data_IF_326149771120
#
_entry.id   IF_326149771120
#
_cell.length_a   1.000
_cell.length_b   1.000
_cell.length_c   1.000
_cell.angle_alpha   90.00
_cell.angle_beta   90.00
_cell.angle_gamma   90.00
#
_symmetry.space_group_name_H-M   'P 1'
#
loop_
_entity.id
_entity.type
_entity.pdbx_description
1 polymer ?
#
# COMPACT_ATOMS: atom_id res chain seq x y z
N UNK A 1 -1.62 11.14 4.52
CA UNK A 1 -2.81 10.74 4.47
C UNK A 1 -2.73 9.71 4.05
N UNK A 2 -2.44 9.06 2.37
CA UNK A 2 -2.35 7.78 2.13
C UNK A 2 -1.12 6.87 2.73
N UNK A 3 0.10 7.36 2.61
CA UNK A 3 0.94 6.56 3.39
C UNK A 3 0.84 5.98 4.73
N UNK A 4 -0.22 6.82 5.87
CA UNK A 4 -0.50 6.50 6.96
C UNK A 4 -1.77 5.10 6.87
N UNK A 5 -2.44 5.60 5.71
CA UNK A 5 -3.87 4.45 6.03
C UNK A 5 -2.91 3.31 5.74
N UNK A 6 -2.43 3.28 4.24
CA UNK A 6 -1.31 2.01 3.93
C UNK A 6 -0.87 1.64 5.21
N UNK A 7 -0.06 2.11 5.96
CA UNK A 7 0.51 1.20 7.16
C UNK A 7 -0.33 0.97 8.02
N UNK A 8 -0.90 1.41 8.41
CA UNK A 8 -2.61 0.63 9.56
C UNK A 8 -3.21 -0.06 8.78
N UNK A 9 -3.19 -0.59 7.43
CA UNK A 9 -3.70 -1.58 6.72
C UNK A 9 -2.52 -2.24 6.74
N UNK A 10 -1.51 -2.37 6.65
CA UNK A 10 -0.10 -3.31 6.48
C UNK A 10 -0.21 -3.84 8.26
N UNK A 11 0.01 -2.81 9.36
CA UNK A 11 0.01 -3.63 10.52
C UNK A 11 -0.92 -4.23 10.96
N UNK A 12 -2.50 -4.02 10.41
CA UNK A 12 -3.58 -5.12 10.71
C UNK A 12 -3.79 -5.64 10.06
N UNK A 13 -2.80 -6.55 8.84
CA UNK A 13 -2.32 -7.58 8.30
C UNK A 13 -1.46 -8.24 8.86
N UNK A 14 -0.72 -7.85 8.87
CA UNK A 14 0.46 -8.56 9.44
C UNK A 14 0.22 -8.40 11.33
N UNK A 15 -0.75 -8.30 12.03
CA UNK A 15 -1.47 -7.77 13.69
C UNK A 15 0.50 -7.20 14.19
N UNK A 16 0.57 -6.13 13.73
CA UNK A 16 1.57 -5.70 14.31
C UNK A 16 1.19 -4.29 14.38
N UNK A 17 2.01 -3.28 15.35
CA UNK A 17 1.69 -1.25 15.75
C UNK A 17 1.84 -0.91 14.31
N UNK A 18 0.90 0.17 14.25
CA UNK A 18 1.36 0.94 12.92
C UNK A 18 2.60 1.23 13.06
N UNK A 19 3.48 1.86 14.69
CA UNK A 19 4.57 2.57 14.76
C UNK A 19 5.67 1.61 14.07
N UNK A 20 5.90 0.31 13.60
CA UNK A 20 6.37 -0.64 13.76
C UNK A 20 6.83 -0.80 11.97
N UNK A 21 5.70 -0.55 11.04
CA UNK A 21 5.81 -0.31 9.85
C UNK A 21 6.66 0.95 9.73
N UNK A 22 7.85 0.59 8.80
CA UNK A 22 8.86 1.64 8.42
C UNK A 22 8.21 2.04 6.75
N UNK A 23 8.00 3.11 6.80
CA UNK A 23 7.73 4.17 5.76
C UNK A 23 8.54 4.13 4.50
N UNK A 24 9.91 3.75 4.83
CA UNK A 24 10.76 4.34 3.90
C UNK A 24 11.76 2.89 3.50
N UNK A 25 11.13 1.50 3.90
CA UNK A 25 11.71 0.84 3.05
C UNK A 25 10.40 -0.09 1.99
N UNK A 26 10.34 -0.87 0.98
CA UNK A 26 9.98 -1.40 0.45
C UNK A 26 8.65 -2.45 0.99
N UNK A 27 7.55 -2.41 0.21
CA UNK A 27 6.16 -2.97 0.91
C UNK A 27 6.66 -4.24 0.79
N UNK A 28 7.56 -4.99 -0.05
CA UNK A 28 7.67 -6.59 0.10
C UNK A 28 8.53 -7.01 1.15
N UNK A 29 9.40 -5.76 1.76
CA UNK A 29 10.25 -6.26 3.01
C UNK A 29 9.69 -6.36 4.14
N UNK A 30 8.10 -5.75 4.26
CA UNK A 30 7.23 -5.98 5.57
C UNK A 30 6.51 -7.49 5.21
N UNK A 31 6.87 -8.44 4.21
CA UNK A 31 5.87 -9.37 4.16
C UNK A 31 5.02 -9.50 3.44
N UNK A 32 5.01 -8.69 2.50
CA UNK A 32 3.65 -8.08 1.40
C UNK A 32 4.11 -8.82 0.52
N UNK A 33 3.52 -10.60 0.29
CA UNK A 33 3.84 -11.57 -0.40
C UNK A 33 2.13 -11.12 -1.80
N UNK A 34 2.34 -11.83 -3.10
CA UNK A 34 1.28 -11.93 -4.25
C UNK A 34 -0.03 -11.57 -3.54
N UNK A 35 -0.36 -12.74 -2.33
CA UNK A 35 -1.71 -12.41 -1.65
C UNK A 35 -2.19 -11.64 -0.66
N UNK A 36 -1.28 -10.76 -0.31
CA UNK A 36 -1.23 -9.17 0.53
C UNK A 36 -1.72 -8.04 0.03
N UNK A 37 -0.09 -8.46 -1.73
CA UNK A 37 -0.70 -7.24 -2.85
C UNK A 37 -2.11 -7.24 -3.18
N UNK A 38 -2.61 -8.93 -3.85
CA UNK A 38 -4.12 -8.40 -4.34
C UNK A 38 -4.86 -7.96 -3.20
N UNK A 39 -4.94 -8.29 -2.12
CA UNK A 39 -5.86 -8.25 -1.20
C UNK A 39 -5.99 -6.28 -0.65
N UNK A 40 -4.88 -5.36 -1.15
CA UNK A 40 -4.11 -4.57 -0.95
C UNK A 40 -4.82 -3.60 -2.15
N UNK A 41 -4.66 -3.71 -3.24
CA UNK A 41 -4.97 -3.61 -4.33
C UNK A 41 -6.61 -3.74 -4.40
N UNK A 42 -7.40 -4.29 -4.00
CA UNK A 42 -8.55 -4.39 -3.99
C UNK A 42 -9.16 -3.69 -3.17
N UNK A 43 -8.33 -3.49 -1.87
CA UNK A 43 -9.16 -2.26 -1.00
C UNK A 43 -8.96 -1.33 -1.73
N UNK A 44 -7.47 -0.49 -1.93
CA UNK A 44 -7.39 0.39 -2.76
C UNK A 44 -8.13 0.90 -4.24
N UNK A 45 -8.63 0.02 -4.73
CA UNK A 45 -9.67 0.20 -5.50
C UNK A 45 -11.14 0.47 -5.50
N UNK A 46 -11.13 -0.30 -4.46
CA UNK A 46 -12.93 -0.01 -3.47
C UNK A 46 -12.83 1.14 -3.02
N UNK A 47 -11.87 1.47 -2.35
CA UNK A 47 -11.91 2.70 -1.23
C UNK A 47 -11.36 4.00 -2.27
N UNK A 48 -10.38 3.84 -2.94
CA UNK A 48 -9.97 5.23 -3.70
C UNK A 48 -10.33 5.47 -4.97
N UNK A 49 -10.62 4.11 -6.05
CA UNK A 49 -10.98 3.72 -7.33
C UNK A 49 -9.14 3.90 -8.08
N UNK A 50 -8.52 3.31 -7.35
CA UNK A 50 -6.96 3.32 -7.66
C UNK A 50 -6.71 2.59 -8.72
N UNK A 51 -6.50 2.23 -9.94
CA UNK A 51 -5.89 0.94 -10.83
C UNK A 51 -4.87 1.07 -10.89
N UNK A 52 -4.21 -0.13 -9.57
CA UNK A 52 -2.79 -0.45 -9.86
C UNK A 52 -3.06 -1.82 -9.90
N UNK A 53 -1.58 -2.30 -11.19
CA UNK A 53 -1.36 -3.60 -10.83
C UNK A 53 -0.54 -4.45 -9.64
N UNK A 54 -0.72 -5.58 -9.67
CA UNK A 54 -0.07 -6.50 -8.68
C UNK A 54 1.16 -6.13 -8.42
N UNK A 55 2.24 -5.88 -10.02
CA UNK A 55 3.68 -5.30 -10.12
C UNK A 55 3.86 -3.86 -9.58
N UNK A 56 3.16 -3.16 -10.06
CA UNK A 56 3.16 -1.99 -9.11
C UNK A 56 3.24 -1.72 -7.34
N UNK A 57 2.34 -2.66 -7.01
CA UNK A 57 2.55 -2.98 -5.19
C UNK A 57 3.88 -3.60 -5.02
N UNK A 58 4.58 -4.80 -5.93
CA UNK A 58 5.27 -6.06 -5.29
C UNK A 58 6.60 -5.27 -5.69
N UNK A 59 6.68 -4.66 -6.80
CA UNK A 59 7.89 -3.58 -7.43
C UNK A 59 8.16 -1.99 -6.64
N UNK A 60 7.08 -1.56 -5.71
CA UNK A 60 7.52 -0.23 -4.70
C UNK A 60 8.78 0.21 -4.16
N UNK A 61 10.40 0.72 -4.20
CA UNK A 61 11.01 0.39 -3.40
C UNK A 61 10.70 1.02 -2.06
N UNK A 62 9.65 2.01 -2.21
CA UNK A 62 9.27 2.22 -0.80
C UNK A 62 7.47 2.47 -0.25
N UNK A 63 7.38 2.46 0.76
CA UNK A 63 5.74 2.62 0.86
C UNK A 63 5.19 4.03 0.55
N UNK A 64 6.07 4.80 1.09
CA UNK A 64 5.71 6.00 0.74
C UNK A 64 5.91 6.40 -0.66
N UNK A 65 6.65 6.26 -1.61
CA UNK A 65 6.69 5.94 -2.84
C UNK A 65 5.43 5.18 -3.63
N UNK A 66 5.30 4.17 -3.33
CA UNK A 66 3.93 3.73 -3.46
C UNK A 66 2.86 3.87 -3.24
N UNK A 67 2.47 5.05 -1.94
CA UNK A 67 1.54 5.82 -1.33
C UNK A 67 1.49 6.97 -2.55
N UNK A 68 2.62 7.55 -3.10
CA UNK A 68 2.53 8.74 -4.19
C UNK A 68 1.75 8.24 -5.39
N UNK A 69 2.35 7.00 -5.22
CA UNK A 69 1.74 6.09 -7.21
C UNK A 69 0.22 5.81 -7.19
N UNK A 70 0.02 5.48 -5.84
CA UNK A 70 -1.48 5.21 -5.40
C UNK A 70 -2.33 6.32 -5.74
N UNK A 71 -1.86 7.58 -5.46
CA UNK A 71 -2.74 8.87 -5.34
C UNK A 71 -2.69 9.51 -6.73
N UNK A 72 -1.49 9.37 -7.58
CA UNK A 72 -1.64 9.42 -9.07
C UNK A 72 -2.41 8.53 -9.64
N UNK A 73 -2.75 6.92 -9.39
CA UNK A 73 -3.26 6.45 -10.06
C UNK A 73 -4.90 6.52 -9.60
N UNK A 74 -4.85 7.12 -9.00
CA UNK A 74 -6.16 7.51 -7.99
C UNK A 74 -7.07 8.11 -8.83
N UNK A 75 -8.61 7.97 -9.39
CA UNK A 75 -9.53 8.67 -9.14
C UNK A 75 -9.76 10.31 -8.30
N UNK A 76 -9.51 10.16 -7.67
CA UNK A 76 -10.02 11.00 -6.60
C UNK A 76 -8.58 11.88 -6.73
N UNK A 77 -8.19 13.10 -7.72
CA UNK A 77 -7.95 14.05 -7.96
C UNK A 77 -9.07 15.34 -7.09
N UNK A 78 -8.47 15.83 -5.54
CA UNK A 78 -9.38 17.00 -5.00
C UNK A 78 -8.53 17.76 -4.76
#
# INVERSE_FOLDING_TARGET
LVAKALASRLAAVFSVSVEDVDLDIAVAVHGVDSLVAVELRNWLTLTIKAKLSIFDILQSPQLRDFAKLVIEKSALLI
#
